data_IF_580336255852
#
_entry.id   IF_580336255852
#
_cell.length_a   1.000
_cell.length_b   1.000
_cell.length_c   1.000
_cell.angle_alpha   90.00
_cell.angle_beta   90.00
_cell.angle_gamma   90.00
#
_symmetry.space_group_name_H-M   'P 1'
#
loop_
_entity.id
_entity.type
_entity.pdbx_description
1 polymer ?
#
# COMPACT_ATOMS: atom_id res chain seq x y z
N UNK A 1 18.34 5.04 -4.23
CA UNK A 1 17.71 5.81 -3.06
C UNK A 1 16.67 4.81 -3.14
N UNK A 2 15.87 4.53 -1.53
CA UNK A 2 14.49 4.41 -1.79
C UNK A 2 13.66 5.36 -2.19
N UNK A 3 12.55 4.86 -2.85
CA UNK A 3 11.22 5.50 -2.90
C UNK A 3 10.14 5.13 -2.64
N UNK A 4 9.36 5.38 -2.03
CA UNK A 4 7.95 5.32 -1.32
C UNK A 4 7.10 4.85 -2.54
N UNK A 5 6.32 3.44 -2.59
CA UNK A 5 5.48 3.30 -3.73
C UNK A 5 4.05 4.12 -3.21
N UNK A 6 3.67 5.90 -4.24
CA UNK A 6 2.62 6.12 -4.02
C UNK A 6 2.03 5.75 -5.23
N UNK A 7 0.50 5.96 -5.25
CA UNK A 7 0.10 5.96 -6.77
C UNK A 7 -0.26 7.31 -6.88
N UNK A 8 -0.09 7.68 -8.13
CA UNK A 8 0.04 8.99 -8.66
C UNK A 8 -1.32 9.81 -8.40
N UNK A 9 -2.00 10.91 -8.43
CA UNK A 9 -3.17 11.63 -8.36
C UNK A 9 -4.28 10.69 -7.52
N UNK A 10 -3.52 10.18 -6.38
CA UNK A 10 -4.41 8.85 -5.76
C UNK A 10 -4.77 10.16 -4.09
N UNK A 11 -5.66 10.25 -3.77
CA UNK A 11 -5.73 10.82 -2.40
C UNK A 11 -6.03 10.25 -1.50
N UNK A 12 -5.33 9.79 -0.61
CA UNK A 12 -5.39 8.40 0.32
C UNK A 12 -6.49 8.68 1.54
N UNK A 13 -6.68 10.36 1.80
CA UNK A 13 -7.59 10.30 2.70
C UNK A 13 -9.44 9.99 2.67
N UNK A 14 -9.80 9.92 1.28
CA UNK A 14 -10.59 9.08 0.91
C UNK A 14 -10.42 7.66 0.83
N UNK A 15 -9.62 6.48 1.25
CA UNK A 15 -9.80 5.83 1.32
C UNK A 15 -10.10 5.86 3.42
N UNK A 16 -11.15 4.86 3.28
CA UNK A 16 -11.61 4.21 4.44
C UNK A 16 -10.90 3.98 5.75
N UNK A 17 -11.52 4.55 6.63
CA UNK A 17 -10.19 4.11 8.01
C UNK A 17 -9.16 4.83 7.87
N UNK A 18 -8.72 5.65 6.95
CA UNK A 18 -7.44 6.40 6.90
C UNK A 18 -7.04 7.51 7.38
N UNK A 19 -6.20 7.34 8.28
CA UNK A 19 -5.59 8.58 8.96
C UNK A 19 -4.19 9.02 8.48
N UNK A 20 -4.33 10.41 7.84
CA UNK A 20 -3.04 11.55 7.39
C UNK A 20 -3.01 12.17 8.32
N UNK A 21 -1.46 12.32 8.10
CA UNK A 21 -0.52 13.42 8.84
C UNK A 21 0.53 14.07 8.12
N UNK A 22 0.40 15.56 8.06
CA UNK A 22 1.52 16.20 7.24
C UNK A 22 2.54 17.21 7.99
N UNK A 23 3.79 17.67 7.84
CA UNK A 23 4.26 18.42 8.38
C UNK A 23 4.72 19.54 7.56
N UNK A 24 4.50 20.64 8.23
CA UNK A 24 4.73 21.85 7.52
C UNK A 24 6.44 22.75 8.23
N UNK A 25 6.43 23.52 7.24
CA UNK A 25 7.77 23.94 7.87
C UNK A 25 7.50 25.82 6.74
N UNK A 26 6.83 26.81 7.43
CA UNK A 26 6.31 28.32 7.26
C UNK A 26 5.04 27.94 6.52
N UNK A 27 4.54 27.29 6.59
CA UNK A 27 3.28 26.89 5.78
C UNK A 27 3.74 26.19 4.63
N UNK A 28 4.97 25.14 4.23
CA UNK A 28 5.59 24.10 3.10
C UNK A 28 5.14 23.14 3.29
N UNK A 29 4.80 22.11 2.88
CA UNK A 29 4.39 20.95 3.65
C UNK A 29 5.98 20.16 2.99
N UNK A 30 6.24 20.16 4.06
CA UNK A 30 8.16 19.23 3.92
C UNK A 30 7.93 17.51 4.18
N UNK A 31 7.09 16.66 4.78
CA UNK A 31 6.61 15.76 4.05
C UNK A 31 4.90 15.59 5.04
N UNK A 32 4.75 14.02 4.40
CA UNK A 32 3.08 13.53 4.36
C UNK A 32 2.90 12.45 4.35
N UNK A 33 2.48 11.75 4.92
CA UNK A 33 1.84 10.17 5.31
C UNK A 33 0.63 9.67 6.00
N UNK A 34 0.22 9.10 5.29
CA UNK A 34 -1.07 8.07 5.88
C UNK A 34 -0.96 6.99 6.29
N UNK A 35 -1.50 6.52 6.94
CA UNK A 35 -2.11 4.84 7.62
C UNK A 35 -3.47 4.50 7.51
N UNK A 36 -3.76 3.24 6.59
CA UNK A 36 -4.66 3.20 6.47
C UNK A 36 -5.11 1.47 7.89
N UNK A 37 -6.10 1.70 8.20
CA UNK A 37 -6.20 0.48 9.29
C UNK A 37 -7.17 -0.43 8.69
N UNK A 38 -6.15 -1.47 8.79
CA UNK A 38 -6.69 -3.01 8.16
C UNK A 38 -7.22 -3.69 9.56
N UNK A 39 -6.91 -3.87 10.61
CA UNK A 39 -7.16 -4.65 11.40
C UNK A 39 -7.25 -3.73 12.72
N UNK A 40 -7.73 -4.00 14.34
CA UNK A 40 -6.82 -3.71 15.44
C UNK A 40 -5.32 -3.30 15.59
N UNK A 41 -4.58 -4.41 14.95
CA UNK A 41 -3.02 -4.29 14.62
C UNK A 41 -2.48 -4.31 13.74
N UNK A 42 -3.13 -4.19 13.09
CA UNK A 42 -2.70 -3.99 11.24
C UNK A 42 -2.82 -2.56 10.38
N UNK A 43 -1.87 -1.90 9.77
CA UNK A 43 -1.91 -1.15 9.38
C UNK A 43 -1.27 -0.76 7.98
N UNK A 44 -1.31 0.00 7.07
CA UNK A 44 -0.71 0.45 5.77
C UNK A 44 -0.40 1.60 5.58
N UNK A 45 0.86 1.72 5.18
CA UNK A 45 1.24 3.18 5.77
C UNK A 45 2.25 3.52 4.16
N UNK A 46 1.21 5.04 3.84
CA UNK A 46 1.90 5.60 2.72
C UNK A 46 2.73 6.77 2.48
N UNK A 47 3.69 6.94 1.85
CA UNK A 47 4.42 8.44 2.28
C UNK A 47 4.22 8.85 0.70
N UNK A 48 3.24 10.18 0.99
CA UNK A 48 3.09 11.15 -0.17
C UNK A 48 4.30 11.63 -0.79
N UNK A 49 4.89 12.55 0.18
CA UNK A 49 5.75 13.18 -0.15
C UNK A 49 6.51 13.34 1.29
N UNK A 50 8.18 13.38 0.93
CA UNK A 50 8.82 13.94 2.05
C UNK A 50 10.41 14.48 1.22
N UNK A 51 10.77 15.75 1.85
CA UNK A 51 11.63 16.32 1.37
C UNK A 51 12.93 15.82 1.33
N UNK A 52 13.39 15.58 0.20
CA UNK A 52 15.12 14.76 0.11
C UNK A 52 15.81 15.48 1.08
N UNK A 53 16.17 16.70 2.06
CA UNK A 53 16.88 17.79 2.44
C UNK A 53 16.93 17.36 3.96
N UNK A 54 15.87 17.30 3.68
CA UNK A 54 15.07 16.46 5.55
C UNK A 54 14.50 15.01 5.81
N UNK A 55 14.23 14.06 4.69
CA UNK A 55 14.83 12.74 4.71
C UNK A 55 15.46 11.87 5.58
N UNK A 56 16.91 12.61 5.73
CA UNK A 56 17.87 11.91 6.80
C UNK A 56 17.94 12.62 7.85
N UNK A 57 17.77 13.94 7.89
CA UNK A 57 17.90 15.07 9.36
C UNK A 57 16.77 14.32 10.54
N UNK A 58 17.51 14.11 11.52
CA UNK A 58 16.55 14.50 12.96
C UNK A 58 16.33 15.49 12.72
N UNK A 59 14.78 15.64 13.65
CA UNK A 59 14.35 17.23 13.52
C UNK A 59 13.40 17.17 14.70
N UNK A 60 12.92 17.71 15.32
CA UNK A 60 12.02 18.10 16.31
C UNK A 60 10.33 18.76 15.79
N UNK A 61 9.11 18.59 16.60
CA UNK A 61 8.38 19.02 16.36
C UNK A 61 7.73 20.23 17.50
N UNK A 62 7.07 21.05 17.06
CA UNK A 62 7.03 22.48 17.82
C UNK A 62 6.04 22.19 18.39
N UNK A 63 4.96 21.30 18.24
CA UNK A 63 4.17 20.96 19.34
C UNK A 63 3.67 19.42 19.52
N UNK A 64 3.36 18.53 20.85
CA UNK A 64 2.89 17.35 20.92
C UNK A 64 1.32 17.95 20.35
N UNK A 65 0.98 17.65 19.12
CA UNK A 65 -0.31 17.80 18.44
C UNK A 65 -0.88 16.23 18.58
N UNK A 66 -1.72 15.48 19.22
CA UNK A 66 -2.03 14.45 19.26
C UNK A 66 -2.74 14.35 17.61
N UNK A 67 -2.11 13.25 17.36
CA UNK A 67 -2.87 12.80 15.82
C UNK A 67 -4.47 12.45 16.05
N UNK A 68 -5.87 13.07 15.60
CA UNK A 68 -7.00 12.34 15.78
C UNK A 68 -6.65 11.49 14.52
N UNK A 69 -7.37 10.18 15.07
CA UNK A 69 -7.75 9.07 13.78
C UNK A 69 -8.94 9.19 12.89
N UNK A 70 -8.89 8.86 11.90
CA UNK A 70 -9.64 9.48 10.41
C UNK A 70 -9.96 10.68 9.95
N UNK A 71 -8.48 11.84 10.50
CA UNK A 71 -8.35 12.90 9.82
C UNK A 71 -7.32 13.48 8.90
N UNK A 72 -7.25 14.56 8.62
CA UNK A 72 -5.78 14.86 7.81
C UNK A 72 -5.65 16.09 8.86
N UNK A 73 -4.78 15.66 9.35
CA UNK A 73 -3.68 16.55 10.63
C UNK A 73 -2.47 16.78 10.35
N UNK A 74 -2.32 18.01 10.65
CA UNK A 74 -1.28 18.97 10.42
C UNK A 74 -0.53 19.66 11.38
N UNK A 75 1.07 18.95 11.66
CA UNK A 75 1.67 19.31 12.37
C UNK A 75 3.31 20.34 11.92
N UNK A 76 3.59 21.02 12.83
CA UNK A 76 4.91 22.42 12.91
C UNK A 76 6.02 21.42 12.97
N UNK A 77 7.11 21.54 12.00
CA UNK A 77 8.41 21.22 12.09
C UNK A 77 8.79 22.40 12.69
N UNK A 78 9.85 21.60 13.64
CA UNK A 78 10.49 22.20 14.90
C UNK A 78 12.04 22.63 14.32
N UNK A 79 13.26 22.46 15.31
CA UNK A 79 14.72 22.28 14.79
C UNK A 79 15.13 21.24 14.32
N UNK A 80 15.93 21.34 13.12
CA UNK A 80 17.16 20.48 12.65
C UNK A 80 17.61 20.31 12.84
N UNK A 81 18.13 18.93 14.19
CA UNK A 81 19.20 18.87 15.13
C UNK A 81 20.66 18.35 14.36
N UNK A 82 21.69 19.23 14.56
CA UNK A 82 22.97 18.84 13.99
C UNK A 82 23.79 17.84 14.95
N UNK A 83 23.31 17.96 16.55
CA UNK A 83 24.13 17.05 17.16
C UNK A 83 22.99 16.60 18.02
N UNK A 84 22.52 15.02 17.56
CA UNK A 84 21.17 14.44 17.84
C UNK A 84 22.06 13.65 19.76
N UNK A 85 21.37 13.62 20.91
CA UNK A 85 22.02 12.90 21.69
C UNK A 85 22.22 11.04 21.61
N UNK A 86 23.42 10.87 21.63
CA UNK A 86 23.83 9.26 21.32
C UNK A 86 22.72 8.41 22.53
N UNK A 87 22.11 7.88 21.76
CA UNK A 87 21.17 6.89 23.16
C UNK A 87 21.89 5.74 23.39
N UNK A 88 23.23 5.66 22.84
CA UNK A 88 24.08 3.91 23.48
C UNK A 88 24.93 4.67 24.64
N UNK A 89 24.34 5.18 25.02
CA UNK A 89 25.25 6.23 26.25
C UNK A 89 23.84 6.58 27.14
N UNK A 90 23.11 6.26 27.04
CA UNK A 90 21.58 6.65 28.27
C UNK A 90 21.58 5.40 28.52
N UNK A 91 20.73 5.39 30.25
CA UNK A 91 20.37 4.02 30.63
C UNK A 91 19.27 3.14 29.55
N UNK A 92 19.43 2.10 29.76
CA UNK A 92 19.12 0.95 29.21
C UNK A 92 17.16 1.65 28.91
N UNK A 93 16.38 2.09 30.66
CA UNK A 93 15.17 2.38 30.44
C UNK A 93 14.84 3.29 29.81
N UNK A 94 15.69 4.01 29.31
CA UNK A 94 15.29 5.44 28.77
C UNK A 94 15.57 5.05 27.25
N UNK A 95 17.12 4.32 26.72
CA UNK A 95 16.47 3.99 25.37
C UNK A 95 15.62 2.80 24.61
N UNK A 96 15.04 2.57 25.72
CA UNK A 96 13.81 1.34 25.07
C UNK A 96 12.43 2.26 25.29
N UNK A 97 12.56 2.76 26.41
CA UNK A 97 10.61 3.62 27.03
C UNK A 97 10.58 4.90 26.79
N UNK A 98 11.84 5.69 26.89
CA UNK A 98 12.02 7.07 26.17
C UNK A 98 11.87 7.73 24.90
N UNK A 99 10.37 7.98 24.63
CA UNK A 99 10.04 8.30 23.05
C UNK A 99 10.89 9.91 23.11
N UNK A 100 12.25 9.78 22.89
CA UNK A 100 13.18 11.61 22.53
C UNK A 100 12.41 12.24 21.53
N UNK A 101 12.28 13.55 21.73
CA UNK A 101 11.25 14.59 20.83
C UNK A 101 12.38 14.59 19.85
N UNK A 102 14.05 14.50 19.79
CA UNK A 102 14.68 14.47 18.29
C UNK A 102 14.39 12.91 17.67
N UNK A 103 13.60 13.09 16.53
CA UNK A 103 13.65 11.71 15.57
C UNK A 103 13.58 11.92 14.31
N UNK A 104 13.91 11.52 13.23
CA UNK A 104 13.81 11.26 12.17
C UNK A 104 12.26 12.03 11.64
N UNK A 105 12.02 12.67 10.69
CA UNK A 105 11.36 13.46 9.94
C UNK A 105 9.67 12.10 10.26
N UNK A 106 10.26 10.76 9.28
CA UNK A 106 9.60 9.62 9.28
C UNK A 106 9.31 8.81 10.70
N UNK A 107 10.19 8.91 11.25
CA UNK A 107 9.97 8.05 12.42
C UNK A 107 9.01 8.72 13.31
N UNK A 108 9.03 10.37 13.60
CA UNK A 108 7.89 11.02 14.54
C UNK A 108 6.35 10.67 13.33
N UNK A 109 6.32 11.01 12.04
CA UNK A 109 5.05 10.51 11.38
C UNK A 109 4.39 9.13 11.61
N UNK A 110 5.38 8.22 11.39
CA UNK A 110 5.05 6.77 11.53
C UNK A 110 4.41 6.33 13.02
N UNK A 111 5.18 6.69 13.93
CA UNK A 111 5.29 6.41 15.18
C UNK A 111 3.78 7.30 16.15
N UNK A 112 3.67 8.53 15.42
CA UNK A 112 2.66 8.88 16.05
C UNK A 112 1.37 8.80 14.87
N UNK A 113 1.31 8.25 13.66
CA UNK A 113 -0.11 7.97 13.03
C UNK A 113 -0.40 6.32 13.55
N UNK A 114 0.42 5.42 13.73
CA UNK A 114 0.66 4.46 14.37
C UNK A 114 0.26 4.07 15.41
N UNK A 115 0.21 5.32 16.57
CA UNK A 115 -0.47 4.82 17.37
C UNK A 115 -1.93 5.74 17.40
N UNK A 116 -2.07 6.64 16.92
CA UNK A 116 -3.58 6.96 16.74
C UNK A 116 -4.62 6.12 15.77
N UNK A 117 -4.04 5.33 15.09
CA UNK A 117 -4.74 4.62 14.60
C UNK A 117 -4.89 2.76 15.13
N UNK A 118 -4.01 2.66 15.77
CA UNK A 118 -3.96 1.31 15.99
C UNK A 118 -3.69 1.03 17.31
N UNK A 119 -3.93 2.04 18.09
CA UNK A 119 -4.09 2.49 19.54
C UNK A 119 -2.74 2.27 20.19
N UNK A 120 -2.47 2.37 21.45
CA UNK A 120 -1.05 2.55 22.85
C UNK A 120 -1.25 1.43 23.08
N UNK A 121 -2.78 0.42 23.19
CA UNK A 121 -2.69 -0.79 23.86
C UNK A 121 -1.67 -1.99 23.57
N UNK A 122 -1.06 -2.70 24.84
CA UNK A 122 -0.09 -3.81 24.30
C UNK A 122 1.51 -3.12 24.37
N UNK A 123 1.79 -2.53 24.45
CA UNK A 123 3.37 -2.60 24.72
C UNK A 123 4.37 -2.19 23.58
N UNK A 124 3.59 -1.80 22.14
CA UNK A 124 3.94 -2.15 20.63
C UNK A 124 4.04 -3.42 19.70
N UNK A 125 4.28 -4.62 20.52
CA UNK A 125 4.57 -6.21 20.26
C UNK A 125 3.68 -6.50 19.33
N UNK A 126 2.27 -6.14 19.10
CA UNK A 126 1.66 -6.41 18.32
C UNK A 126 0.85 -5.92 16.85
N UNK A 127 1.31 -4.42 16.97
CA UNK A 127 1.06 -3.53 16.00
C UNK A 127 2.28 -3.37 14.74
N UNK A 128 1.58 -4.15 14.00
CA UNK A 128 2.43 -4.28 12.20
C UNK A 128 1.90 -3.44 11.06
N UNK A 129 2.57 -2.47 10.99
CA UNK A 129 2.19 -1.47 9.57
C UNK A 129 3.01 -2.23 8.44
N UNK A 130 2.21 -2.34 7.34
CA UNK A 130 3.13 -2.37 5.82
C UNK A 130 3.25 -1.11 5.18
N UNK A 131 4.55 -1.38 4.79
CA UNK A 131 4.97 -0.51 3.49
C UNK A 131 5.80 -0.75 2.64
N UNK A 132 5.57 -0.27 1.00
CA UNK A 132 6.20 -0.63 0.21
C UNK A 132 6.99 -0.10 -0.63
N UNK A 133 8.38 -0.20 -0.98
CA UNK A 133 9.22 0.89 -1.65
C UNK A 133 9.43 0.50 -3.21
N UNK A 134 10.06 1.40 -3.78
CA UNK A 134 10.54 0.91 -5.11
C UNK A 134 11.98 0.70 -5.13
N UNK A 135 12.46 -0.09 -5.87
CA UNK A 135 13.91 -0.35 -6.67
C UNK A 135 14.93 -0.81 -5.24
N UNK A 136 14.71 -0.42 -3.51
CA UNK A 136 15.43 -0.81 -2.85
C UNK A 136 14.14 -0.92 -1.69
N UNK A 137 14.35 -2.27 -0.50
CA UNK A 137 14.22 -1.52 0.34
C UNK A 137 15.08 -1.60 1.55
N UNK A 138 16.26 -0.88 1.30
CA UNK A 138 17.65 -0.72 2.21
C UNK A 138 17.73 0.78 2.68
N UNK A 139 16.36 1.50 3.02
CA UNK A 139 16.58 2.53 3.32
C UNK A 139 16.93 2.58 5.34
N UNK A 140 17.67 3.37 5.57
CA UNK A 140 18.68 2.55 6.78
C UNK A 140 17.26 3.82 7.86
N UNK A 141 16.54 5.39 7.51
CA UNK A 141 16.00 5.42 7.94
C UNK A 141 14.24 5.07 8.38
N UNK A 142 13.80 4.39 7.53
CA UNK A 142 13.07 3.33 7.51
C UNK A 142 12.64 1.92 8.10
N UNK A 143 13.97 1.31 7.82
CA UNK A 143 14.47 -0.02 8.74
C UNK A 143 14.33 0.26 10.27
N UNK A 144 16.09 0.99 10.16
CA UNK A 144 16.16 0.95 11.78
C UNK A 144 15.71 2.02 12.76
N UNK A 145 15.60 3.06 11.96
CA UNK A 145 14.11 4.09 12.83
C UNK A 145 12.85 4.00 12.92
N UNK A 146 12.36 4.02 11.63
CA UNK A 146 11.04 3.80 11.90
C UNK A 146 10.44 2.27 11.95
N UNK A 147 11.68 1.11 12.17
CA UNK A 147 10.69 0.32 12.50
C UNK A 147 10.74 -0.72 11.43
N UNK A 148 10.62 -0.26 10.37
CA UNK A 148 9.99 -1.20 8.95
C UNK A 148 10.93 -2.38 8.84
N UNK A 149 11.87 -3.32 10.10
CA UNK A 149 12.38 -4.33 9.84
C UNK A 149 12.50 -5.41 8.62
N UNK A 150 11.42 -6.17 8.96
CA UNK A 150 10.43 -7.11 8.37
C UNK A 150 10.52 -7.31 6.56
N UNK A 151 11.26 -8.15 5.85
CA UNK A 151 11.04 -7.99 4.30
C UNK A 151 9.81 -8.78 4.03
N UNK A 152 9.25 -8.91 3.10
CA UNK A 152 8.23 -9.93 2.64
C UNK A 152 8.99 -10.94 2.13
N UNK A 153 8.27 -11.98 2.12
CA UNK A 153 8.79 -13.18 1.41
C UNK A 153 9.40 -13.67 -0.05
N UNK A 154 8.46 -12.44 -0.76
CA UNK A 154 8.64 -13.07 -2.10
C UNK A 154 9.10 -11.38 -2.80
N UNK A 155 9.87 -11.56 -4.04
CA UNK A 155 9.54 -10.12 -4.69
C UNK A 155 8.45 -9.66 -5.39
N UNK A 156 8.27 -8.30 -5.19
CA UNK A 156 7.22 -7.77 -6.14
C UNK A 156 7.80 -7.01 -7.21
N UNK A 157 6.87 -6.55 -8.30
CA UNK A 157 7.55 -5.23 -9.67
C UNK A 157 5.93 -4.92 -10.03
N UNK A 158 6.57 -3.44 -9.99
CA UNK A 158 5.23 -3.04 -11.50
C UNK A 158 5.57 -3.68 -12.39
N UNK A 159 4.68 -3.56 -13.23
CA UNK A 159 5.20 -3.88 -14.96
C UNK A 159 4.10 -2.96 -15.31
N UNK A 160 4.41 -2.18 -16.68
CA UNK A 160 3.84 -1.62 -17.08
C UNK A 160 3.92 -1.78 -18.82
N UNK A 161 2.95 -1.93 -19.56
CA UNK A 161 2.59 -2.58 -20.60
C UNK A 161 2.07 -1.82 -22.03
N UNK A 162 1.98 -1.92 -22.75
CA UNK A 162 1.16 -0.71 -23.98
C UNK A 162 -0.16 -2.03 -24.22
N UNK A 163 -1.62 -1.70 -24.08
CA UNK A 163 -2.43 -2.15 -24.33
C UNK A 163 -2.64 -3.00 -25.63
N UNK A 164 -2.58 -2.63 -25.98
CA UNK A 164 -1.93 -3.45 -27.95
C UNK A 164 -0.96 -4.77 -28.01
N UNK A 165 -0.07 -4.21 -27.00
CA UNK A 165 0.38 -5.15 -27.35
C UNK A 165 0.41 -6.30 -26.03
N UNK A 166 0.00 -6.11 -24.76
CA UNK A 166 -0.66 -6.77 -23.45
C UNK A 166 -1.98 -7.79 -24.71
N UNK A 167 -2.71 -7.24 -25.44
CA UNK A 167 -3.95 -8.14 -26.21
C UNK A 167 -3.36 -9.08 -26.47
N UNK A 168 -2.28 -8.92 -27.90
CA UNK A 168 -1.70 -10.43 -28.13
C UNK A 168 -0.87 -11.32 -27.32
N UNK A 169 -0.45 -11.17 -26.26
CA UNK A 169 0.26 -11.96 -25.02
C UNK A 169 -0.64 -12.51 -24.03
N UNK A 170 -2.03 -12.23 -23.56
CA UNK A 170 -3.17 -12.45 -22.99
C UNK A 170 -4.11 -13.24 -23.05
N UNK A 171 -4.33 -14.07 -22.85
CA UNK A 171 -4.91 -15.66 -23.11
C UNK A 171 -6.45 -15.62 -22.44
N UNK A 172 -7.24 -15.59 -23.22
CA UNK A 172 -8.68 -15.98 -22.73
C UNK A 172 -8.98 -17.25 -22.12
N UNK A 173 -10.10 -17.45 -20.81
CA UNK A 173 -10.22 -18.32 -20.36
C UNK A 173 -11.87 -18.98 -21.06
N UNK A 174 -11.67 -20.03 -21.41
CA UNK A 174 -13.06 -20.86 -22.05
C UNK A 174 -13.59 -21.08 -20.22
N UNK A 175 -15.65 -20.59 -20.79
CA UNK A 175 -16.46 -21.08 -20.19
C UNK A 175 -16.30 -20.24 -18.83
N UNK A 176 -15.11 -19.21 -19.05
CA UNK A 176 -15.66 -17.73 -17.98
C UNK A 176 -16.20 -16.64 -18.83
N UNK A 177 -16.80 -16.48 -18.11
CA UNK A 177 -18.10 -15.03 -18.42
C UNK A 177 -16.94 -13.58 -17.70
N UNK A 178 -16.81 -12.31 -17.84
CA UNK A 178 -16.49 -11.37 -17.44
C UNK A 178 -17.34 -10.56 -17.54
N UNK A 179 -18.04 -9.64 -16.84
CA UNK A 179 -19.29 -8.64 -16.38
C UNK A 179 -18.57 -7.61 -16.02
N UNK A 180 -19.08 -5.94 -16.35
CA UNK A 180 -19.07 -4.90 -16.03
C UNK A 180 -19.86 -4.83 -14.78
N UNK A 181 -19.66 -4.80 -13.63
CA UNK A 181 -20.24 -4.54 -11.92
C UNK A 181 -21.13 -3.51 -12.19
N UNK A 182 -22.38 -4.01 -11.47
CA UNK A 182 -23.15 -2.62 -10.97
C UNK A 182 -23.54 -2.71 -9.53
N UNK A 183 -23.81 -2.06 -8.84
CA UNK A 183 -24.49 -1.95 -7.08
C UNK A 183 -25.15 -3.51 -6.81
N UNK A 184 -25.43 -4.21 -7.84
CA UNK A 184 -26.11 -5.56 -7.44
C UNK A 184 -25.06 -6.37 -7.08
N UNK A 185 -23.65 -6.22 -8.14
CA UNK A 185 -22.79 -7.29 -7.67
C UNK A 185 -21.83 -7.16 -6.67
N UNK A 186 -22.24 -6.16 -5.43
CA UNK A 186 -21.14 -5.70 -4.82
C UNK A 186 -21.01 -6.77 -3.80
N UNK A 187 -22.04 -7.10 -3.20
CA UNK A 187 -22.35 -8.58 -2.18
C UNK A 187 -21.46 -9.99 -2.78
N UNK A 188 -21.36 -10.27 -3.80
CA UNK A 188 -20.86 -11.21 -4.35
C UNK A 188 -19.30 -11.03 -4.60
N UNK A 189 -18.95 -9.65 -4.45
CA UNK A 189 -17.57 -9.18 -4.89
C UNK A 189 -16.68 -9.02 -3.61
N UNK A 190 -17.79 -8.57 -2.69
CA UNK A 190 -17.35 -8.74 -0.97
C UNK A 190 -17.19 -9.87 -0.72
N UNK A 191 -18.05 -10.92 -0.72
CA UNK A 191 -17.75 -12.42 -0.17
C UNK A 191 -16.71 -13.19 -0.61
N UNK A 192 -15.84 -13.18 -2.52
CA UNK A 192 -15.04 -13.54 -2.96
C UNK A 192 -13.96 -12.77 -2.22
N UNK A 193 -13.73 -11.19 -2.14
CA UNK A 193 -12.68 -10.61 -1.45
C UNK A 193 -12.52 -11.79 0.23
N UNK A 194 -13.56 -11.47 0.90
CA UNK A 194 -13.17 -11.79 1.91
C UNK A 194 -12.52 -13.48 1.78
N UNK A 195 -12.60 -13.83 1.16
CA UNK A 195 -11.62 -15.46 0.90
C UNK A 195 -10.27 -14.96 0.72
N UNK A 196 -9.67 -14.22 0.47
CA UNK A 196 -8.66 -13.83 -0.26
C UNK A 196 -7.51 -13.65 1.37
N UNK A 197 -8.22 -12.51 2.27
CA UNK A 197 -7.27 -12.88 3.08
C UNK A 197 -8.34 -12.88 4.85
N UNK A 198 -7.47 -13.05 5.79
CA UNK A 198 -8.43 -13.30 7.33
C UNK A 198 -9.13 -11.56 7.23
N UNK A 199 -8.43 -10.63 6.98
CA UNK A 199 -9.08 -9.31 7.56
C UNK A 199 -10.56 -8.95 6.41
N UNK A 200 -11.08 -7.89 7.26
CA UNK A 200 -12.32 -7.70 6.35
C UNK A 200 -12.12 -6.22 5.58
N UNK A 201 -12.31 -6.03 4.53
CA UNK A 201 -12.00 -5.54 3.67
C UNK A 201 -13.12 -4.77 2.69
N UNK A 202 -14.57 -4.91 3.57
CA UNK A 202 -15.56 -4.42 3.06
C UNK A 202 -15.99 -3.00 2.32
N UNK A 203 -15.80 -2.11 3.73
CA UNK A 203 -15.92 -0.62 3.26
C UNK A 203 -14.91 -0.13 2.40
N UNK A 204 -13.38 -1.07 1.96
CA UNK A 204 -12.45 -0.31 0.89
C UNK A 204 -13.02 -1.53 -0.40
N UNK A 205 -13.66 -2.48 -0.40
CA UNK A 205 -14.22 -3.23 -2.05
C UNK A 205 -15.73 -2.01 -2.04
N UNK A 206 -15.74 -1.90 -1.06
CA UNK A 206 -17.11 -0.62 -1.84
C UNK A 206 -16.31 0.76 -1.80
N UNK A 207 -15.42 1.37 -1.55
CA UNK A 207 -14.35 2.26 -1.94
C UNK A 207 -14.71 2.18 -3.17
N UNK A 208 -14.08 1.15 -3.80
CA UNK A 208 -13.41 0.82 -5.08
C UNK A 208 -14.31 0.72 -6.49
N UNK A 209 -15.16 0.03 -5.51
CA UNK A 209 -16.73 -0.25 -6.73
C UNK A 209 -17.14 1.57 -6.90
N UNK A 210 -17.18 2.41 -6.08
CA UNK A 210 -17.38 3.62 -6.38
C UNK A 210 -16.21 4.15 -7.08
N UNK A 211 -15.41 3.83 -6.91
CA UNK A 211 -13.93 4.91 -7.25
C UNK A 211 -13.40 4.61 -8.07
N UNK A 212 -13.62 3.34 -9.26
CA UNK A 212 -12.77 2.59 -10.39
C UNK A 212 -13.69 1.67 -10.84
N UNK A 213 -13.15 0.94 -12.00
CA UNK A 213 -13.74 0.41 -12.23
C UNK A 213 -13.52 -1.09 -12.20
N UNK A 214 -14.48 -2.27 -11.53
CA UNK A 214 -14.55 -3.39 -11.57
C UNK A 214 -15.07 -4.39 -12.47
N UNK A 215 -14.68 -5.26 -12.63
CA UNK A 215 -14.86 -6.47 -13.35
C UNK A 215 -15.43 -7.62 -12.72
N UNK A 216 -16.10 -8.27 -12.85
CA UNK A 216 -15.83 -9.60 -12.06
C UNK A 216 -16.00 -10.79 -13.13
N UNK A 217 -15.51 -11.91 -12.76
CA UNK A 217 -15.80 -13.36 -13.66
C UNK A 217 -16.19 -14.33 -12.75
N UNK A 218 -16.83 -15.05 -13.61
CA UNK A 218 -18.15 -15.69 -13.26
C UNK A 218 -18.03 -17.03 -14.01
N UNK A 219 -18.03 -18.75 -13.52
CA UNK A 219 -18.09 -19.72 -13.86
C UNK A 219 -19.54 -20.28 -13.46
N UNK A 220 -20.04 -21.25 -13.80
CA UNK A 220 -20.73 -21.86 -13.74
C UNK A 220 -22.18 -21.44 -12.84
N UNK A 221 -21.98 -20.37 -12.97
CA UNK A 221 -22.67 -18.80 -11.77
C UNK A 221 -21.93 -18.64 -10.29
N UNK A 222 -20.52 -19.09 -10.45
CA UNK A 222 -20.33 -18.94 -9.23
C UNK A 222 -18.84 -17.87 -8.95
N UNK A 223 -18.62 -16.87 -8.49
CA UNK A 223 -17.89 -16.05 -8.86
C UNK A 223 -16.39 -16.90 -8.17
N UNK A 224 -15.08 -15.97 -9.57
CA UNK A 224 -13.82 -16.80 -9.54
C UNK A 224 -13.08 -15.91 -9.92
N UNK A 225 -13.48 -14.89 -10.15
CA UNK A 225 -12.23 -13.44 -9.62
C UNK A 225 -12.92 -12.13 -10.12
N UNK A 226 -12.23 -11.55 -9.98
CA UNK A 226 -12.43 -9.85 -10.22
C UNK A 226 -11.37 -8.87 -10.71
N UNK A 227 -11.33 -8.06 -11.10
CA UNK A 227 -10.21 -6.84 -10.92
C UNK A 227 -10.62 -5.69 -10.57
N UNK A 228 -10.06 -4.76 -10.25
CA UNK A 228 -10.50 -3.38 -10.08
C UNK A 228 -9.20 -2.43 -10.85
N UNK A 229 -9.80 -1.27 -11.25
CA UNK A 229 -8.66 -0.56 -11.24
C UNK A 229 -9.09 0.62 -12.20
N UNK A 230 -8.49 2.07 -12.15
CA UNK A 230 -8.85 3.35 -13.01
C UNK A 230 -7.79 3.75 -13.97
N UNK A 231 -8.51 3.61 -15.30
CA UNK A 231 -7.50 4.10 -16.61
C UNK A 231 -6.35 3.39 -16.49
N UNK A 232 -5.33 3.53 -16.77
CA UNK A 232 -4.12 2.40 -17.08
C UNK A 232 -3.64 2.10 -15.66
N UNK A 233 -3.81 2.42 -14.16
CA UNK A 233 -3.57 2.05 -12.94
C UNK A 233 -4.03 0.69 -12.60
N UNK A 234 -4.26 -0.54 -12.70
CA UNK A 234 -4.71 -1.66 -12.37
C UNK A 234 -4.49 -1.46 -10.54
N UNK A 235 -5.26 -1.68 -9.87
CA UNK A 235 -5.38 -1.21 -8.45
C UNK A 235 -5.60 -2.98 -7.83
N UNK A 236 -6.04 -4.55 -8.55
CA UNK A 236 -5.70 -5.37 -7.56
C UNK A 236 -6.38 -6.44 -8.80
N UNK A 237 -5.90 -7.92 -9.74
CA UNK A 237 -6.30 -8.99 -10.33
C UNK A 237 -6.05 -10.09 -9.31
N UNK A 238 -7.67 -10.60 -8.84
CA UNK A 238 -8.08 -11.86 -8.30
C UNK A 238 -8.46 -12.63 -8.86
N UNK A 239 -7.74 -14.00 -8.78
CA UNK A 239 -8.95 -14.95 -9.25
C UNK A 239 -8.32 -16.34 -8.97
N UNK A 240 -9.20 -17.43 -9.27
CA UNK A 240 -8.94 -19.17 -8.64
C UNK A 240 -7.37 -19.60 -9.55
N UNK A 241 -7.29 -19.53 -10.80
CA UNK A 241 -6.41 -19.56 -11.54
C UNK A 241 -5.95 -17.94 -12.33
N UNK A 242 -4.08 -18.40 -12.84
CA UNK A 242 -3.47 -18.08 -13.73
C UNK A 242 -4.39 -17.55 -14.95
N UNK A 243 -5.09 -18.56 -15.69
CA UNK A 243 -5.87 -18.06 -16.38
C UNK A 243 -6.65 -17.21 -16.40
N UNK A 244 -7.55 -17.47 -15.61
CA UNK A 244 -8.57 -16.30 -15.02
C UNK A 244 -7.96 -14.95 -14.57
N UNK A 245 -6.83 -14.60 -13.99
CA UNK A 245 -6.23 -13.62 -14.18
C UNK A 245 -5.75 -12.50 -15.56
N UNK A 246 -5.24 -13.94 -16.32
CA UNK A 246 -4.92 -13.06 -17.82
C UNK A 246 -6.38 -12.79 -18.68
N UNK A 247 -7.42 -13.59 -18.19
CA UNK A 247 -8.72 -13.61 -18.46
C UNK A 247 -9.28 -12.05 -18.10
N UNK A 248 -9.34 -11.97 -17.07
CA UNK A 248 -9.78 -10.32 -16.52
C UNK A 248 -9.07 -9.40 -16.87
N UNK A 249 -7.65 -9.38 -17.07
CA UNK A 249 -6.59 -8.39 -17.49
C UNK A 249 -7.04 -8.15 -18.95
N UNK A 250 -7.27 -9.33 -19.73
CA UNK A 250 -7.43 -8.90 -21.30
C UNK A 250 -8.78 -8.36 -21.65
N UNK A 251 -9.92 -8.30 -21.00
CA UNK A 251 -11.04 -7.99 -20.46
C UNK A 251 -11.41 -6.78 -20.34
N UNK A 252 -10.37 -6.39 -19.12
CA UNK A 252 -10.41 -4.85 -18.78
C UNK A 252 -9.61 -3.86 -19.62
N UNK A 253 -8.74 -4.14 -20.67
CA UNK A 253 -8.01 -3.84 -21.61
C UNK A 253 -9.64 -3.63 -22.81
N UNK A 254 -9.98 -4.89 -23.23
CA UNK A 254 -11.08 -4.87 -24.55
C UNK A 254 -12.18 -3.81 -23.90
N UNK A 255 -12.72 -4.14 -23.04
CA UNK A 255 -13.83 -3.23 -22.30
C UNK A 255 -13.55 -1.68 -21.73
N UNK A 256 -12.76 -1.24 -21.28
CA UNK A 256 -12.14 0.02 -20.74
C UNK A 256 -11.07 0.68 -21.42
N UNK A 257 -10.24 -0.02 -22.93
CA UNK A 257 -9.84 0.73 -23.57
C UNK A 257 -8.50 1.40 -23.38
N UNK A 258 -7.89 1.68 -22.17
CA UNK A 258 -6.96 1.97 -21.69
C UNK A 258 -5.43 2.00 -22.36
N UNK A 259 -4.78 3.06 -22.70
CA UNK A 259 -3.85 3.02 -23.99
C UNK A 259 -2.33 2.19 -23.35
N UNK A 260 -2.58 2.21 -21.69
CA UNK A 260 -1.49 1.39 -21.71
C UNK A 260 -1.69 0.80 -20.06
N UNK A 261 -1.14 0.15 -19.40
CA UNK A 261 -1.65 -0.26 -18.29
C UNK A 261 -0.63 -0.92 -17.34
N UNK A 262 -0.32 -0.42 -16.10
CA UNK A 262 0.54 -0.24 -14.82
C UNK A 262 -0.20 -1.60 -13.95
N UNK A 263 0.39 -2.93 -13.53
CA UNK A 263 -0.04 -3.81 -12.75
C UNK A 263 1.78 -4.21 -11.60
N UNK A 264 1.10 -4.52 -10.66
CA UNK A 264 1.61 -4.56 -9.14
C UNK A 264 1.85 -6.13 -9.25
N UNK A 265 2.43 -6.76 -8.94
CA UNK A 265 2.31 -8.17 -8.76
C UNK A 265 4.16 -9.04 -8.24
N UNK A 266 3.65 -9.67 -7.77
CA UNK A 266 4.82 -10.99 -7.16
C UNK A 266 5.56 -11.18 -8.61
N UNK A 267 7.30 -11.69 -8.42
CA UNK A 267 8.11 -12.15 -9.32
C UNK A 267 7.56 -13.83 -9.76
N UNK A 268 7.05 -13.86 -11.15
CA UNK A 268 7.10 -15.38 -11.69
C UNK A 268 5.47 -15.19 -11.64
N UNK A 269 4.63 -14.73 -11.38
CA UNK A 269 3.72 -14.48 -12.55
C UNK A 269 3.80 -13.28 -13.56
N UNK A 270 2.85 -13.37 -14.63
CA UNK A 270 2.84 -12.48 -15.71
C UNK A 270 3.76 -12.90 -16.69
N UNK A 271 4.29 -14.10 -17.28
CA UNK A 271 5.83 -14.60 -17.66
C UNK A 271 5.40 -13.90 -18.98
N UNK A 272 4.16 -13.66 -19.93
CA UNK A 272 4.07 -13.14 -21.36
C UNK A 272 3.99 -12.07 -21.40
N UNK A 273 3.37 -11.27 -20.25
CA UNK A 273 3.09 -9.66 -20.46
C UNK A 273 4.45 -9.22 -19.78
N UNK A 274 5.65 -9.81 -19.16
CA UNK A 274 6.80 -9.63 -19.34
C UNK A 274 7.50 -9.26 -19.91
N UNK A 275 7.22 -10.22 -21.12
CA UNK A 275 8.01 -9.75 -22.48
C UNK A 275 7.80 -8.92 -23.86
N UNK A 276 6.49 -8.52 -23.11
CA UNK A 276 6.08 -6.81 -24.40
C UNK A 276 6.59 -5.64 -23.33
N UNK A 277 6.69 -5.82 -21.67
CA UNK A 277 6.53 -4.93 -20.62
C UNK A 277 7.67 -3.72 -21.42
N UNK A 278 6.74 -2.33 -21.38
CA UNK A 278 7.70 -1.02 -21.72
C UNK A 278 8.76 -0.76 -20.19
N UNK A 279 8.44 -0.88 -19.06
CA UNK A 279 8.87 -0.59 -17.85
C UNK A 279 8.32 -1.67 -17.09
N UNK A 280 9.81 -1.82 -16.45
CA UNK A 280 9.51 -2.72 -15.21
C UNK A 280 10.01 -2.06 -13.58
N UNK A 281 9.45 -2.20 -13.05
CA UNK A 281 10.70 -1.37 -11.19
C UNK A 281 10.43 -2.51 -10.23
N UNK A 282 11.37 -3.08 -9.48
CA UNK A 282 10.80 -3.89 -8.54
C UNK A 282 10.51 -3.50 -7.45
N UNK A 283 9.37 -3.64 -6.66
CA UNK A 283 8.96 -3.31 -5.16
C UNK A 283 9.48 -4.46 -4.37
N UNK A 284 9.70 -3.87 -3.02
CA UNK A 284 10.32 -4.09 -1.90
C UNK A 284 9.09 -3.91 -0.82
N UNK A 285 8.14 -4.95 -0.30
CA UNK A 285 7.63 -4.72 0.50
C UNK A 285 8.35 -4.88 2.13
N UNK A 286 7.85 -3.92 2.85
CA UNK A 286 8.59 -3.99 4.57
C UNK A 286 7.46 -4.10 5.34
N UNK A 287 7.45 -4.55 6.78
CA UNK A 287 6.50 -4.96 7.97
C UNK A 287 7.48 -4.53 8.76
N UNK A 288 6.93 -4.18 9.91
CA UNK A 288 7.54 -3.12 10.97
C UNK A 288 7.49 -4.82 11.89
N UNK A 289 6.70 -6.07 12.07
CA UNK A 289 6.64 -7.24 12.85
C UNK A 289 6.66 -8.44 11.76
N UNK A 290 5.75 -8.60 11.06
CA UNK A 290 5.69 -9.73 10.33
C UNK A 290 5.02 -9.89 8.63
N UNK A 291 4.57 -10.50 8.08
CA UNK A 291 4.60 -11.17 7.13
C UNK A 291 3.22 -11.05 7.58
N UNK A 292 1.72 -10.44 6.56
CA UNK A 292 0.20 -10.78 7.20
C UNK A 292 0.26 -12.31 5.77
N UNK A 293 -1.07 -12.89 6.44
CA UNK A 293 -1.12 -14.18 5.94
C UNK A 293 -1.81 -13.60 4.96
N UNK A 294 -1.69 -14.00 3.41
CA UNK A 294 -2.39 -13.55 2.22
C UNK A 294 -2.51 -14.82 1.53
N UNK A 295 -3.66 -15.13 0.62
CA UNK A 295 -3.82 -16.34 -0.23
C UNK A 295 -3.17 -15.81 -1.44
N UNK A 296 -1.82 -15.57 -1.52
CA UNK A 296 -0.89 -14.99 -3.05
C UNK A 296 -1.29 -16.10 -4.00
N UNK A 297 -1.46 -16.97 -4.05
CA UNK A 297 -1.92 -17.94 -5.17
C UNK A 297 -3.33 -17.68 -5.62
N UNK A 298 -4.06 -16.94 -5.07
CA UNK A 298 -5.34 -15.76 -5.92
C UNK A 298 -5.53 -14.64 -5.97
N UNK A 299 -3.82 -14.03 -5.83
CA UNK A 299 -3.77 -12.42 -5.93
C UNK A 299 -2.78 -12.40 -7.16
N UNK A 300 -2.93 -12.46 -7.84
CA UNK A 300 -2.16 -12.18 -9.25
C UNK A 300 -1.77 -10.24 -9.31
N UNK A 301 -2.42 -9.63 -9.66
CA UNK A 301 -2.34 -8.13 -9.17
C UNK A 301 -2.93 -7.80 -7.70
N UNK A 302 -1.52 -6.68 -6.94
CA UNK A 302 -1.86 -6.59 -5.65
C UNK A 302 -2.06 -4.68 -5.47
N UNK A 303 -3.12 -4.42 -4.59
CA UNK A 303 -3.28 -3.35 -4.24
C UNK A 303 -2.08 -2.47 -3.59
N UNK A 304 -0.83 -2.57 -3.80
CA UNK A 304 0.18 -1.70 -3.90
C UNK A 304 0.24 0.12 -3.74
N UNK A 305 0.26 0.17 -2.34
CA UNK A 305 0.22 1.96 -2.25
C UNK A 305 -1.07 2.12 -1.59
N UNK A 306 -1.98 1.39 -1.54
CA UNK A 306 -3.36 2.08 -1.20
C UNK A 306 -4.09 1.23 -0.02
N UNK A 307 -4.27 0.06 -0.01
CA UNK A 307 -4.77 -1.17 1.20
C UNK A 307 -4.97 -2.60 0.34
N UNK A 308 -3.88 -3.28 0.86
CA UNK A 308 -3.84 -4.89 0.59
C UNK A 308 -4.52 -5.87 0.99
N UNK A 309 -4.97 -5.34 2.81
CA UNK A 309 -4.88 -6.85 3.20
C UNK A 309 -6.55 -6.61 4.20
#
# INVERSE_FOLDING_TARGET
MSVPVVLPGYNSSLIPETTSAKVQKNGTIVAAVSITKLSKAQGYCVVHFLDKNLRNKIVTLKEDVAIEAGSDNTLELGEVVSSPVDKRLLRVYIQVHHLLPEQYLIEHLVNQLSEAVLGSLNLELTKNVTIDFYDTGADKVFRDAAGFIVGERFCMHAITVDSAKAEKVLKACQGVTVTKTTEKDLEKIISYDNTLSGFKREDFVEYLSRNSSILLATQDNEVVGYISGKGPEIYGVYGESEEIGDHLLLEYINKLSPPSITLKSKYGYWKNLLSVATKTRSICRRHTRHCPKLKWDKIFAANVGMNLY
#
